data_IF_686173221339
#
_entry.id   IF_686173221339
#
_cell.length_a   1.000
_cell.length_b   1.000
_cell.length_c   1.000
_cell.angle_alpha   90.00
_cell.angle_beta   90.00
_cell.angle_gamma   90.00
#
_symmetry.space_group_name_H-M   'P 1'
#
loop_
_entity.id
_entity.type
_entity.pdbx_description
1 polymer ?
#
# COMPACT_ATOMS: atom_id res chain seq x y z
N UNK A 1 -47.91 45.33 25.03
CA UNK A 1 -47.61 44.01 25.66
C UNK A 1 -46.18 43.62 25.39
N UNK A 2 -44.74 43.90 25.55
CA UNK A 2 -43.93 43.66 25.67
C UNK A 2 -43.85 42.25 26.28
N UNK A 3 -43.27 41.06 25.39
CA UNK A 3 -43.09 39.73 25.62
C UNK A 3 -42.07 40.02 26.31
N UNK A 4 -41.68 39.62 27.79
CA UNK A 4 -40.17 39.65 28.60
C UNK A 4 -40.20 38.42 27.87
N UNK A 5 -38.56 38.65 27.47
CA UNK A 5 -37.37 37.33 26.62
C UNK A 5 -37.07 37.04 28.02
N UNK A 6 -37.45 36.22 28.52
CA UNK A 6 -36.97 35.06 30.01
C UNK A 6 -35.36 34.97 29.43
N UNK A 7 -34.38 35.92 29.64
CA UNK A 7 -33.16 35.59 29.57
C UNK A 7 -32.62 34.43 30.31
N UNK A 8 -32.65 33.06 29.20
CA UNK A 8 -32.08 31.65 30.24
C UNK A 8 -30.51 32.45 30.54
N UNK A 9 -30.77 32.62 32.14
CA UNK A 9 -29.33 32.45 32.81
C UNK A 9 -28.82 31.25 32.42
N UNK A 10 -27.74 31.39 31.99
CA UNK A 10 -27.06 30.18 31.50
C UNK A 10 -25.85 30.15 32.99
N UNK A 11 -26.12 28.85 33.68
CA UNK A 11 -25.29 28.58 34.58
C UNK A 11 -23.69 28.55 34.10
N UNK A 12 -23.20 29.19 34.61
CA UNK A 12 -21.30 29.32 34.51
C UNK A 12 -20.93 27.28 34.21
N UNK A 13 -20.16 27.53 32.82
CA UNK A 13 -19.80 26.13 32.46
C UNK A 13 -19.10 25.52 33.39
N UNK A 14 -19.20 24.23 34.00
CA UNK A 14 -18.39 23.84 34.65
C UNK A 14 -17.75 22.20 34.29
N UNK A 15 -16.29 22.14 34.05
CA UNK A 15 -15.61 21.20 33.27
C UNK A 15 -15.98 19.89 34.29
N UNK A 16 -16.25 20.26 35.76
CA UNK A 16 -16.35 18.55 36.20
C UNK A 16 -17.93 18.45 36.02
N UNK A 17 -19.32 19.17 36.17
CA UNK A 17 -19.84 18.90 35.65
C UNK A 17 -20.17 18.55 34.13
N UNK A 18 -19.62 18.80 33.48
CA UNK A 18 -19.23 18.46 31.66
C UNK A 18 -19.12 17.47 31.77
N UNK A 19 -17.37 16.85 32.49
CA UNK A 19 -17.15 15.52 31.88
C UNK A 19 -18.05 14.23 32.68
N UNK A 20 -18.69 14.87 33.60
CA UNK A 20 -19.77 13.50 34.82
C UNK A 20 -21.48 13.13 33.01
N UNK A 21 -21.67 14.60 32.92
CA UNK A 21 -22.56 14.24 31.77
C UNK A 21 -22.09 13.69 30.40
N UNK A 22 -21.27 14.13 29.73
CA UNK A 22 -20.34 13.97 28.51
C UNK A 22 -20.08 11.94 28.99
N UNK A 23 -19.68 11.61 29.82
CA UNK A 23 -19.17 9.95 29.94
C UNK A 23 -20.46 9.31 30.17
N UNK A 24 -21.22 9.83 30.63
CA UNK A 24 -22.92 9.00 30.85
C UNK A 24 -23.43 9.08 29.58
N UNK A 25 -23.44 10.51 28.38
CA UNK A 25 -23.79 10.36 27.53
C UNK A 25 -22.76 9.49 25.80
N UNK A 26 -21.33 9.29 26.51
CA UNK A 26 -20.70 8.03 25.79
C UNK A 26 -20.70 7.09 26.18
N UNK A 27 -20.97 6.08 27.30
CA UNK A 27 -21.33 5.37 27.46
C UNK A 27 -22.91 4.65 26.82
N UNK A 28 -23.65 5.46 26.77
CA UNK A 28 -25.15 5.16 25.98
C UNK A 28 -24.82 5.12 24.35
N UNK A 29 -23.87 6.12 23.97
CA UNK A 29 -23.92 5.79 22.50
C UNK A 29 -22.97 4.98 22.53
N UNK A 30 -22.02 4.58 23.00
CA UNK A 30 -20.75 3.18 23.35
C UNK A 30 -21.45 1.58 23.07
N UNK A 31 -22.52 1.92 24.12
CA UNK A 31 -23.35 0.75 24.05
C UNK A 31 -24.22 0.53 22.28
N UNK A 32 -25.27 1.87 22.16
CA UNK A 32 -25.82 1.73 21.08
C UNK A 32 -24.74 1.70 19.94
N UNK A 33 -23.83 1.80 19.36
CA UNK A 33 -22.60 1.73 18.43
C UNK A 33 -22.65 0.23 18.22
N UNK A 34 -22.39 -0.50 19.16
CA UNK A 34 -22.26 -1.82 19.45
C UNK A 34 -23.26 -3.04 19.03
N UNK A 35 -24.41 -2.22 19.62
CA UNK A 35 -25.58 -3.05 19.44
C UNK A 35 -26.15 -2.90 18.10
N UNK A 36 -26.11 -1.97 17.62
CA UNK A 36 -26.26 -1.12 15.68
C UNK A 36 -25.75 -1.94 15.20
N UNK A 37 -23.54 -1.79 15.53
CA UNK A 37 -22.72 -2.83 15.00
C UNK A 37 -23.30 -4.43 14.79
N UNK A 38 -23.86 -5.52 15.53
CA UNK A 38 -23.58 -6.28 15.88
C UNK A 38 -24.65 -6.67 14.99
N UNK A 39 -25.78 -5.83 15.03
CA UNK A 39 -26.85 -5.83 14.30
C UNK A 39 -26.73 -6.02 12.40
N UNK A 40 -26.28 -5.14 12.24
CA UNK A 40 -25.06 -4.99 11.08
C UNK A 40 -24.48 -5.82 10.43
N UNK A 41 -23.99 -6.90 11.37
CA UNK A 41 -23.40 -7.90 11.27
C UNK A 41 -23.96 -9.32 10.85
N UNK A 42 -25.21 -9.43 11.56
CA UNK A 42 -26.02 -10.45 11.11
C UNK A 42 -26.65 -10.10 10.26
N UNK A 43 -27.34 -8.99 9.68
CA UNK A 43 -27.67 -8.77 8.22
C UNK A 43 -27.34 -9.18 7.73
N UNK A 44 -25.94 -8.62 7.53
CA UNK A 44 -25.23 -8.68 6.52
C UNK A 44 -24.53 -10.08 6.36
N UNK A 45 -24.55 -11.43 6.98
CA UNK A 45 -24.46 -12.71 6.99
C UNK A 45 -25.70 -13.21 6.53
N UNK A 46 -27.07 -13.05 6.71
CA UNK A 46 -28.08 -13.31 6.24
C UNK A 46 -28.17 -13.04 4.99
N UNK A 47 -28.09 -12.12 4.88
CA UNK A 47 -28.45 -11.64 3.15
C UNK A 47 -26.88 -12.19 2.50
N UNK A 48 -25.98 -11.93 2.36
CA UNK A 48 -24.73 -13.04 1.68
C UNK A 48 -24.94 -14.22 1.51
N UNK A 49 -25.50 -14.75 2.28
CA UNK A 49 -25.74 -16.31 2.22
C UNK A 49 -27.36 -16.54 1.36
N UNK A 50 -27.66 -15.54 1.21
CA UNK A 50 -29.06 -15.41 0.53
C UNK A 50 -28.35 -15.57 -1.05
N UNK A 51 -28.30 -16.74 -1.38
CA UNK A 51 -27.51 -17.08 -2.87
C UNK A 51 -28.30 -16.53 -4.23
N UNK A 52 -27.65 -15.15 -4.45
CA UNK A 52 -28.03 -15.07 -5.90
C UNK A 52 -28.44 -16.24 -6.97
N UNK A 53 -29.30 -16.36 -7.19
CA UNK A 53 -29.79 -17.52 -8.44
C UNK A 53 -29.92 -16.35 -9.97
N UNK A 54 -28.25 -16.68 -10.18
CA UNK A 54 -28.02 -15.93 -11.54
C UNK A 54 -28.93 -16.97 -12.96
N UNK A 55 -29.86 -17.64 -12.63
CA UNK A 55 -30.62 -18.25 -13.59
C UNK A 55 -31.92 -18.06 -14.06
N UNK A 56 -32.47 -16.72 -13.51
CA UNK A 56 -33.37 -15.59 -13.37
C UNK A 56 -33.04 -14.66 -14.63
N UNK A 57 -33.70 -14.62 -15.76
CA UNK A 57 -33.55 -13.74 -16.35
C UNK A 57 -34.74 -12.22 -16.18
N UNK A 58 -33.98 -11.29 -16.51
CA UNK A 58 -34.05 -10.02 -15.74
C UNK A 58 -35.48 -9.74 -15.36
N UNK A 59 -36.11 -10.49 -16.22
CA UNK A 59 -37.91 -10.30 -15.81
C UNK A 59 -38.51 -11.24 -14.17
N UNK A 60 -37.71 -12.00 -14.23
CA UNK A 60 -38.05 -12.75 -13.13
C UNK A 60 -37.34 -12.95 -11.61
N UNK A 61 -36.18 -11.74 -11.84
CA UNK A 61 -35.69 -10.87 -10.99
C UNK A 61 -37.08 -10.27 -10.02
N UNK A 62 -37.33 -10.84 -9.13
CA UNK A 62 -38.28 -10.16 -8.37
C UNK A 62 -38.20 -9.01 -7.83
N UNK A 63 -38.84 -7.79 -7.49
CA UNK A 63 -38.40 -6.73 -7.28
C UNK A 63 -38.54 -6.84 -5.76
N UNK A 64 -38.49 -7.63 -5.14
CA UNK A 64 -38.93 -8.25 -3.39
C UNK A 64 -37.85 -9.05 -3.12
N UNK A 65 -36.69 -8.93 -3.68
CA UNK A 65 -35.61 -9.85 -2.67
C UNK A 65 -34.62 -8.83 -1.87
N UNK A 66 -34.48 -8.58 -0.43
CA UNK A 66 -34.17 -7.53 0.21
C UNK A 66 -32.70 -8.15 -0.13
N UNK A 67 -32.13 -6.55 -0.15
CA UNK A 67 -30.20 -6.78 -0.70
C UNK A 67 -29.65 -5.95 0.31
N UNK A 68 -28.40 -6.16 0.66
CA UNK A 68 -27.56 -5.46 1.49
C UNK A 68 -27.86 -3.93 1.24
N UNK A 69 -27.62 -3.56 0.18
CA UNK A 69 -27.81 -2.34 -0.29
C UNK A 69 -29.00 -1.48 0.07
N UNK A 70 -30.11 -2.29 0.05
CA UNK A 70 -31.60 -1.90 0.25
C UNK A 70 -32.05 -1.91 2.23
N UNK A 71 -31.38 -2.77 2.67
CA UNK A 71 -30.93 -2.98 4.03
C UNK A 71 -30.74 -1.37 4.81
N UNK A 72 -29.33 -1.20 4.55
CA UNK A 72 -28.73 0.09 4.88
C UNK A 72 -29.53 1.00 4.26
N UNK A 73 -30.17 1.50 3.33
CA UNK A 73 -30.90 2.39 2.77
C UNK A 73 -32.10 2.70 3.56
N UNK A 74 -33.09 1.51 3.99
CA UNK A 74 -34.01 1.15 5.36
C UNK A 74 -33.57 1.89 6.67
N UNK A 75 -32.57 1.77 6.55
CA UNK A 75 -31.84 1.94 8.27
C UNK A 75 -31.55 3.08 8.67
N UNK A 76 -31.08 3.73 7.43
CA UNK A 76 -30.79 5.36 6.50
C UNK A 76 -29.09 5.48 7.12
N UNK A 77 -28.24 4.35 7.05
CA UNK A 77 -26.71 4.33 6.65
C UNK A 77 -26.19 4.08 5.47
N UNK A 78 -24.86 4.57 5.71
CA UNK A 78 -24.48 4.99 4.19
C UNK A 78 -23.67 3.61 4.23
N UNK A 79 -23.79 3.09 3.27
CA UNK A 79 -23.58 1.67 2.83
C UNK A 79 -21.69 0.99 2.99
N UNK A 80 -21.07 2.03 2.56
CA UNK A 80 -19.81 2.17 3.20
C UNK A 80 -19.12 2.48 4.27
N UNK A 81 -20.20 3.24 5.32
CA UNK A 81 -19.98 3.10 6.47
C UNK A 81 -20.40 2.37 7.64
N UNK A 82 -21.18 1.50 7.12
CA UNK A 82 -21.74 0.13 7.65
C UNK A 82 -20.86 -0.97 7.03
N UNK A 83 -20.26 -1.20 6.08
CA UNK A 83 -19.28 -1.83 5.91
C UNK A 83 -18.17 -1.59 6.50
N UNK A 84 -17.36 -0.63 6.98
CA UNK A 84 -16.76 -0.07 7.35
C UNK A 84 -16.63 -0.40 8.90
N UNK A 85 -17.69 -0.05 9.68
CA UNK A 85 -18.20 -0.43 11.05
C UNK A 85 -18.34 -2.02 10.81
N UNK A 86 -19.09 -3.21 10.19
CA UNK A 86 -18.70 -4.44 10.02
C UNK A 86 -17.39 -4.65 10.03
N UNK A 87 -16.62 -4.19 9.23
CA UNK A 87 -15.19 -4.85 9.61
C UNK A 87 -14.59 -4.89 11.13
N UNK A 88 -14.62 -3.68 11.33
CA UNK A 88 -14.55 -3.58 13.14
C UNK A 88 -14.81 -4.75 13.75
N UNK A 89 -15.58 -5.02 13.61
CA UNK A 89 -16.43 -5.87 14.77
C UNK A 89 -16.06 -6.76 14.83
N UNK A 90 -15.76 -7.77 15.96
CA UNK A 90 -15.66 -9.23 16.45
C UNK A 90 -16.88 -9.71 16.84
N UNK A 91 -17.22 -10.63 16.32
CA UNK A 91 -18.17 -11.34 16.46
C UNK A 91 -17.98 -12.52 17.77
N UNK A 92 -16.68 -13.38 17.94
CA UNK A 92 -16.61 -13.66 18.79
C UNK A 92 -16.60 -12.87 20.20
N UNK A 93 -16.09 -11.82 20.06
CA UNK A 93 -15.86 -11.46 21.64
C UNK A 93 -16.86 -9.74 21.67
N UNK A 94 -17.79 -10.20 20.91
CA UNK A 94 -18.34 -9.28 20.72
C UNK A 94 -18.25 -7.37 21.10
N UNK A 95 -17.18 -6.82 20.67
CA UNK A 95 -16.40 -5.67 20.49
C UNK A 95 -15.97 -5.18 19.32
N UNK A 96 -15.56 -4.05 19.24
CA UNK A 96 -15.50 -3.15 18.50
C UNK A 96 -13.92 -2.99 18.20
N UNK A 97 -13.00 -3.96 17.71
CA UNK A 97 -11.63 -3.49 17.67
C UNK A 97 -11.20 -2.01 17.23
N UNK A 98 -9.86 -1.97 18.01
CA UNK A 98 -8.85 -1.09 17.74
C UNK A 98 -8.84 -0.54 16.59
N UNK A 99 -8.02 0.52 16.21
CA UNK A 99 -7.50 0.64 14.99
C UNK A 99 -6.24 -0.35 14.39
N UNK A 100 -5.46 -0.25 15.91
CA UNK A 100 -4.23 -1.31 15.95
C UNK A 100 -4.31 -2.49 15.53
N UNK A 101 -5.64 -3.49 16.65
CA UNK A 101 -6.01 -4.32 16.62
C UNK A 101 -6.51 -5.24 15.04
N UNK A 102 -7.20 -4.15 14.31
CA UNK A 102 -7.42 -4.10 13.04
C UNK A 102 -6.71 -4.20 12.25
N UNK A 103 -5.43 -3.56 11.90
CA UNK A 103 -3.94 -3.44 11.02
C UNK A 103 -3.48 -4.76 11.62
N UNK A 104 -3.61 -5.55 13.06
CA UNK A 104 -3.36 -6.64 13.32
C UNK A 104 -3.45 -8.01 12.55
N UNK A 105 -4.83 -7.80 12.92
CA UNK A 105 -6.07 -8.70 12.22
C UNK A 105 -5.56 -8.75 10.55
N UNK A 106 -5.65 -7.68 10.05
CA UNK A 106 -5.54 -7.85 8.43
C UNK A 106 -3.51 -7.71 7.74
N UNK A 107 -3.03 -7.73 8.59
CA UNK A 107 -1.80 -8.68 8.31
C UNK A 107 -1.70 -9.73 8.56
N UNK A 108 -2.03 -10.83 9.47
CA UNK A 108 -1.93 -11.66 9.57
C UNK A 108 -3.01 -12.60 8.04
N UNK A 109 -3.94 -11.79 7.98
CA UNK A 109 -5.01 -12.25 7.10
C UNK A 109 -4.15 -12.44 5.91
N UNK A 110 -3.66 -11.17 5.48
CA UNK A 110 -2.55 -11.32 4.36
C UNK A 110 -0.85 -12.52 4.61
N UNK A 111 -1.02 -12.46 5.38
CA UNK A 111 0.50 -13.48 5.89
C UNK A 111 -0.45 -15.06 5.49
N UNK A 112 -1.89 -15.45 6.07
CA UNK A 112 -2.18 -16.44 5.48
C UNK A 112 -2.47 -16.70 4.24
N UNK A 113 -2.85 -16.08 3.26
CA UNK A 113 -3.18 -15.95 1.90
C UNK A 113 -1.37 -15.66 1.13
N UNK A 114 -0.93 -15.07 1.18
CA UNK A 114 0.80 -15.60 1.01
C UNK A 114 1.02 -16.98 1.50
N UNK A 115 1.28 -17.68 2.41
CA UNK A 115 0.95 -18.82 2.81
C UNK A 115 1.09 -19.83 1.73
N UNK A 116 -0.90 -19.25 1.46
CA UNK A 116 -1.59 -20.27 0.50
C UNK A 116 -0.89 -19.92 -0.86
N UNK A 117 -0.95 -18.68 -1.67
CA UNK A 117 0.34 -18.31 -2.48
C UNK A 117 1.31 -19.67 -2.60
N UNK A 118 2.27 -19.34 -1.82
CA UNK A 118 3.34 -20.02 -1.63
C UNK A 118 3.32 -21.66 -1.70
N UNK A 119 2.29 -22.38 -0.87
CA UNK A 119 1.85 -23.45 -1.12
C UNK A 119 1.55 -23.99 -2.03
N UNK A 120 1.07 -23.38 -3.35
CA UNK A 120 0.36 -23.66 -4.29
C UNK A 120 1.34 -24.39 -5.50
N UNK A 121 2.01 -25.83 -5.64
CA UNK A 121 2.33 -26.08 -6.66
C UNK A 121 2.05 -26.35 -8.08
N UNK A 122 0.89 -25.59 -8.56
CA UNK A 122 0.65 -26.04 -10.05
C UNK A 122 -0.09 -24.28 -10.46
N UNK A 123 0.75 -23.15 -10.96
CA UNK A 123 0.30 -21.91 -11.33
C UNK A 123 0.64 -21.33 -12.47
N UNK A 124 -0.63 -21.20 -13.24
CA UNK A 124 -0.28 -20.52 -14.12
C UNK A 124 -0.14 -18.92 -13.43
N UNK A 125 0.64 -17.75 -14.34
CA UNK A 125 1.62 -16.97 -13.55
C UNK A 125 0.62 -15.85 -13.09
N UNK A 126 -0.39 -15.69 -13.34
CA UNK A 126 -1.55 -14.86 -12.54
C UNK A 126 -2.59 -15.32 -11.33
N UNK A 127 -2.13 -16.38 -10.97
CA UNK A 127 -3.35 -17.01 -9.97
C UNK A 127 -3.18 -16.31 -9.08
N UNK A 128 -3.90 -16.08 -8.07
CA UNK A 128 -3.96 -15.76 -6.52
C UNK A 128 -5.36 -16.35 -5.50
N UNK A 129 -4.91 -16.27 -4.56
CA UNK A 129 -6.07 -17.25 -3.52
C UNK A 129 -7.33 -16.34 -3.55
N UNK A 130 -8.21 -16.83 -3.07
CA UNK A 130 -9.61 -15.80 -3.24
C UNK A 130 -9.38 -14.76 -1.48
N UNK A 131 -10.07 -13.34 -1.73
CA UNK A 131 -9.88 -12.80 -0.69
C UNK A 131 -8.24 -11.83 -0.60
N UNK A 132 -7.26 -11.89 -2.58
CA UNK A 132 -6.49 -11.49 -2.42
C UNK A 132 -6.92 -10.05 -3.02
N UNK A 133 -6.45 -9.39 -2.03
CA UNK A 133 -6.52 -7.81 -2.66
C UNK A 133 -5.78 -7.06 -3.12
N UNK A 134 -5.96 -5.49 -3.99
CA UNK A 134 -4.60 -4.85 -4.12
C UNK A 134 -3.64 -4.19 -2.69
N UNK A 135 -4.30 -4.48 -1.74
CA UNK A 135 -3.71 -3.97 -0.31
C UNK A 135 -2.64 -5.46 0.13
N UNK A 136 -3.24 -6.59 -0.06
CA UNK A 136 -2.46 -7.80 -0.11
C UNK A 136 -1.33 -7.49 -0.73
N UNK A 137 -1.51 -7.46 -2.38
CA UNK A 137 -0.20 -7.63 -3.52
C UNK A 137 0.68 -6.31 -2.96
N UNK A 138 -0.03 -5.37 -2.90
CA UNK A 138 1.39 -4.54 -2.59
C UNK A 138 2.22 -4.82 -0.95
N UNK A 139 1.42 -5.12 0.15
CA UNK A 139 2.23 -6.00 1.06
C UNK A 139 3.27 -7.03 0.57
N UNK A 140 2.70 -7.97 -0.30
CA UNK A 140 3.58 -9.06 -0.81
C UNK A 140 4.50 -8.22 -1.97
N UNK A 141 4.70 -7.66 -2.89
CA UNK A 141 5.45 -6.78 -3.35
C UNK A 141 6.46 -6.14 -2.89
N UNK A 142 5.94 -5.31 -1.68
CA UNK A 142 6.62 -5.24 0.11
C UNK A 142 7.85 -5.85 0.38
N UNK A 143 7.51 -7.00 0.66
CA UNK A 143 8.21 -8.24 1.45
C UNK A 143 8.96 -9.08 0.23
N UNK A 144 8.50 -8.78 -0.86
CA UNK A 144 9.34 -9.50 -1.73
C UNK A 144 10.71 -8.95 -2.19
N UNK A 145 10.52 -7.20 -2.03
CA UNK A 145 11.58 -6.31 -2.32
C UNK A 145 12.62 -6.76 -1.15
N UNK A 146 11.78 -6.79 0.06
CA UNK A 146 12.85 -6.54 1.42
C UNK A 146 13.93 -7.64 1.47
N UNK A 147 13.14 -8.72 1.47
CA UNK A 147 13.88 -10.61 0.64
C UNK A 147 14.76 -10.03 0.00
N UNK A 148 14.89 -9.69 -1.27
CA UNK A 148 15.74 -9.63 -2.47
C UNK A 148 17.35 -8.74 -1.88
N UNK A 149 16.56 -7.65 -0.71
CA UNK A 149 17.33 -6.76 -0.35
C UNK A 149 18.27 -7.74 0.93
N UNK A 150 17.86 -8.21 1.93
CA UNK A 150 18.26 -8.89 2.72
C UNK A 150 19.13 -10.24 2.06
N UNK A 151 18.73 -10.78 1.29
CA UNK A 151 19.26 -11.80 -0.30
C UNK A 151 20.77 -10.54 -0.48
N UNK A 152 20.94 -9.83 -0.62
CA UNK A 152 22.30 -8.95 -1.36
C UNK A 152 22.90 -8.46 -0.19
N UNK A 153 22.15 -8.37 1.04
CA UNK A 153 23.40 -7.92 2.33
C UNK A 153 24.02 -8.83 2.92
N UNK A 154 23.31 -10.09 2.71
CA UNK A 154 24.43 -11.68 3.16
C UNK A 154 25.27 -11.93 1.98
N UNK A 155 25.52 -11.49 0.66
CA UNK A 155 26.37 -11.91 0.25
C UNK A 155 27.46 -11.26 0.22
N UNK A 156 28.36 -12.14 0.31
CA UNK A 156 29.88 -11.57 0.97
C UNK A 156 31.04 -10.80 -0.63
N UNK A 157 30.68 -11.17 -1.25
CA UNK A 157 31.27 -10.77 -3.02
C UNK A 157 30.77 -10.21 -3.88
N UNK A 158 30.54 -9.39 -4.23
CA UNK A 158 30.15 -8.16 -5.21
C UNK A 158 29.79 -9.12 -6.88
N UNK A 159 30.62 -10.72 -7.10
CA UNK A 159 29.57 -10.82 -7.74
C UNK A 159 28.42 -11.89 -7.74
N UNK A 160 28.29 -12.07 -6.39
CA UNK A 160 26.98 -12.36 -6.02
C UNK A 160 25.83 -11.61 -6.19
N UNK A 161 25.98 -10.82 -6.40
CA UNK A 161 25.10 -9.43 -6.20
C UNK A 161 23.92 -9.23 -7.42
N UNK A 162 24.56 -9.65 -8.22
CA UNK A 162 23.80 -9.67 -10.10
C UNK A 162 23.97 -8.03 -10.53
N UNK A 163 24.24 -6.92 -9.40
CA UNK A 163 24.24 -5.41 -9.47
C UNK A 163 24.81 -4.85 -11.07
N UNK A 164 25.78 -6.28 -11.60
CA UNK A 164 26.47 -5.44 -12.36
C UNK A 164 26.48 -7.04 -13.58
N UNK A 165 25.20 -7.86 -13.21
CA UNK A 165 25.04 -9.21 -14.24
C UNK A 165 24.61 -8.71 -15.88
N UNK A 166 24.97 -9.14 -17.10
CA UNK A 166 24.54 -8.49 -18.40
C UNK A 166 23.62 -8.35 -18.18
N UNK A 167 21.98 -9.32 -18.13
CA UNK A 167 21.09 -8.94 -17.94
C UNK A 167 20.56 -7.54 -17.14
N UNK A 168 20.95 -7.94 -16.06
CA UNK A 168 20.50 -6.47 -15.53
C UNK A 168 20.99 -5.02 -15.65
N UNK A 169 22.37 -5.32 -16.26
CA UNK A 169 23.03 -4.33 -16.78
C UNK A 169 21.93 -3.78 -18.79
N UNK A 170 21.68 -5.05 -19.12
CA UNK A 170 20.67 -4.70 -20.15
C UNK A 170 19.48 -4.03 -20.07
N UNK A 171 18.85 -4.41 -18.67
CA UNK A 171 17.45 -3.91 -17.97
C UNK A 171 17.30 -2.81 -17.62
N UNK A 172 18.56 -2.27 -17.39
CA UNK A 172 18.62 -0.58 -17.17
C UNK A 172 19.38 -0.17 -18.09
N UNK A 173 19.72 -0.39 -18.89
CA UNK A 173 20.50 0.21 -20.53
C UNK A 173 18.90 -0.13 -21.22
N UNK A 174 18.23 -0.65 -21.32
CA UNK A 174 16.55 -0.74 -21.85
C UNK A 174 15.72 0.69 -21.22
N UNK A 175 15.76 0.75 -19.84
CA UNK A 175 15.29 2.14 -19.60
C UNK A 175 15.80 3.63 -19.91
N UNK A 176 17.01 3.67 -20.34
CA UNK A 176 17.57 4.86 -21.40
C UNK A 176 17.27 4.73 -22.60
N UNK A 177 16.77 3.74 -23.21
CA UNK A 177 16.49 4.15 -24.70
C UNK A 177 15.21 5.24 -24.34
N UNK A 178 15.82 6.66 -25.36
CA UNK A 178 15.81 7.65 -25.48
C UNK A 178 14.21 7.73 -26.62
N UNK A 179 12.86 7.52 -25.75
CA UNK A 179 11.78 7.54 -26.82
C UNK A 179 11.22 8.89 -26.75
N UNK A 180 11.05 9.34 -25.51
CA UNK A 180 10.43 10.92 -25.64
C UNK A 180 11.19 11.98 -26.01
N UNK A 181 10.41 12.90 -26.54
CA UNK A 181 11.76 14.12 -27.12
C UNK A 181 12.11 14.94 -25.41
N UNK A 182 11.50 14.82 -24.83
CA UNK A 182 12.25 15.58 -23.26
C UNK A 182 13.33 15.15 -22.99
N UNK A 183 13.05 13.22 -22.61
CA UNK A 183 14.64 12.38 -22.39
C UNK A 183 15.98 12.91 -23.72
N UNK A 184 15.27 13.38 -24.67
CA UNK A 184 16.76 13.53 -25.89
C UNK A 184 17.40 14.93 -25.35
N UNK A 185 15.99 15.94 -24.73
CA UNK A 185 16.73 17.02 -24.50
C UNK A 185 17.65 17.17 -23.66
N UNK A 186 17.08 16.51 -22.12
CA UNK A 186 17.75 16.38 -21.24
C UNK A 186 18.89 15.39 -21.40
N UNK A 187 18.98 14.63 -21.84
CA UNK A 187 20.17 13.68 -22.36
C UNK A 187 21.23 14.64 -23.34
N UNK A 188 20.96 15.70 -24.26
CA UNK A 188 21.45 16.52 -24.79
C UNK A 188 22.52 17.61 -23.78
N UNK A 189 21.81 17.77 -22.92
CA UNK A 189 22.33 18.72 -21.76
C UNK A 189 23.21 18.31 -20.98
N UNK A 190 23.27 17.00 -20.87
CA UNK A 190 24.01 15.94 -19.65
C UNK A 190 25.68 15.81 -20.63
N UNK A 191 25.06 15.82 -22.39
CA UNK A 191 26.32 15.75 -22.81
C UNK A 191 27.39 17.31 -22.58
N UNK A 192 26.70 18.01 -23.31
CA UNK A 192 27.44 19.26 -22.89
C UNK A 192 27.90 19.83 -21.45
N UNK A 193 27.20 19.00 -20.33
CA UNK A 193 27.92 19.02 -18.60
C UNK A 193 29.21 17.99 -18.99
N UNK A 194 29.33 17.06 -19.09
CA UNK A 194 30.29 16.25 -19.02
C UNK A 194 31.23 16.47 -19.79
N UNK A 195 31.07 17.02 -20.95
CA UNK A 195 31.93 17.65 -21.82
C UNK A 195 33.33 18.27 -20.98
N UNK A 196 33.21 18.60 -20.62
CA UNK A 196 34.56 19.29 -19.87
C UNK A 196 35.87 18.61 -19.21
N UNK A 197 35.16 17.27 -19.07
CA UNK A 197 35.51 16.45 -17.56
C UNK A 197 35.71 14.62 -18.81
N UNK A 198 35.64 14.89 -20.03
CA UNK A 198 35.15 13.74 -20.76
C UNK A 198 36.47 13.36 -21.23
N UNK A 199 36.87 12.44 -21.40
CA UNK A 199 38.11 11.63 -21.73
C UNK A 199 38.25 11.71 -23.28
N UNK A 200 39.35 12.38 -23.62
CA UNK A 200 39.20 13.23 -25.37
C UNK A 200 38.86 11.65 -26.20
N UNK A 201 39.46 10.62 -25.97
CA UNK A 201 39.57 9.45 -26.73
C UNK A 201 38.15 8.31 -27.08
N UNK A 202 37.18 8.88 -25.95
CA UNK A 202 35.38 8.16 -26.22
C UNK A 202 34.70 8.92 -26.36
N UNK A 203 33.76 9.08 -27.09
CA UNK A 203 32.72 9.79 -27.30
C UNK A 203 31.89 10.36 -26.09
N UNK A 204 31.66 11.46 -26.28
CA UNK A 204 30.84 11.82 -24.98
C UNK A 204 29.70 11.48 -24.68
N UNK A 205 29.00 10.85 -25.87
CA UNK A 205 27.24 10.31 -25.34
C UNK A 205 27.93 9.24 -24.42
N UNK A 206 28.67 8.36 -24.99
CA UNK A 206 29.32 6.76 -24.54
C UNK A 206 29.02 7.02 -23.24
N UNK A 207 30.10 8.20 -23.14
CA UNK A 207 30.49 8.69 -21.56
C UNK A 207 29.30 8.85 -20.78
N UNK A 208 28.60 9.60 -21.16
CA UNK A 208 27.30 9.98 -20.56
C UNK A 208 26.03 9.12 -20.14
N UNK A 209 26.18 8.09 -20.92
CA UNK A 209 25.04 6.92 -20.95
C UNK A 209 25.39 5.59 -19.80
N UNK A 210 27.16 5.63 -19.47
CA UNK A 210 27.96 5.09 -18.70
C UNK A 210 27.36 5.72 -17.20
N UNK A 211 27.21 7.22 -17.32
CA UNK A 211 27.20 8.18 -16.24
C UNK A 211 25.80 8.01 -15.91
N UNK A 212 24.94 7.68 -16.65
CA UNK A 212 23.30 7.80 -15.93
C UNK A 212 22.98 6.06 -15.97
N UNK A 213 24.13 5.16 -16.36
CA UNK A 213 24.04 3.28 -15.61
C UNK A 213 24.05 3.54 -14.28
N UNK A 214 25.68 4.31 -14.09
CA UNK A 214 26.52 4.23 -12.27
C UNK A 214 25.06 4.47 -11.28
N UNK A 215 24.71 6.15 -11.99
CA UNK A 215 23.54 6.64 -11.46
C UNK A 215 21.99 5.98 -10.79
N UNK A 216 21.91 5.24 -11.89
CA UNK A 216 20.42 4.46 -11.84
C UNK A 216 20.84 3.44 -10.98
N UNK A 217 22.05 2.89 -11.03
CA UNK A 217 22.63 1.69 -10.03
C UNK A 217 22.67 2.50 -8.55
N UNK A 218 23.21 3.27 -8.78
CA UNK A 218 23.18 4.53 -6.85
C UNK A 218 21.97 4.40 -6.47
N UNK A 219 21.52 4.69 -7.42
CA UNK A 219 19.35 5.18 -6.73
C UNK A 219 19.08 3.80 -6.03
N UNK A 220 19.33 2.77 -6.36
CA UNK A 220 18.59 1.92 -5.90
C UNK A 220 19.05 1.63 -4.06
N UNK A 221 20.25 1.89 -3.86
CA UNK A 221 20.94 2.05 -2.35
C UNK A 221 20.49 3.91 -1.77
N UNK A 222 20.13 3.49 -0.30
CA UNK A 222 19.67 4.51 0.28
C UNK A 222 20.62 5.57 0.43
N UNK A 223 20.07 6.92 0.10
CA UNK A 223 20.94 8.00 0.15
C UNK A 223 22.09 8.44 1.01
N UNK A 224 21.85 7.66 2.28
CA UNK A 224 22.80 7.67 3.23
C UNK A 224 24.05 7.03 2.83
N UNK A 225 23.84 6.39 2.58
CA UNK A 225 25.06 5.35 1.62
C UNK A 225 25.95 5.13 0.63
N UNK A 226 24.90 5.80 -0.53
CA UNK A 226 25.38 6.00 -1.80
C UNK A 226 27.02 6.70 -1.74
N UNK A 227 27.24 7.35 -0.99
CA UNK A 227 28.89 8.14 -1.33
C UNK A 227 29.82 7.20 -1.49
N UNK A 228 29.66 6.22 -0.25
CA UNK A 228 30.62 5.19 0.14
C UNK A 228 30.76 4.55 -0.83
N UNK A 229 29.31 3.61 -1.38
CA UNK A 229 29.37 2.57 -2.29
C UNK A 229 29.98 3.31 -3.67
N UNK A 230 29.83 4.95 -4.09
CA UNK A 230 30.42 5.30 -5.38
C UNK A 230 32.05 5.28 -5.14
N UNK A 231 33.05 5.69 -3.52
CA UNK A 231 33.78 5.72 -3.52
C UNK A 231 34.53 4.38 -3.79
N UNK A 232 33.75 3.39 -3.21
CA UNK A 232 34.35 1.88 -3.69
C UNK A 232 34.33 1.29 -4.50
N UNK A 233 33.49 1.75 -5.39
CA UNK A 233 33.25 1.29 -6.95
C UNK A 233 34.62 2.15 -7.88
N UNK A 234 34.58 3.23 -7.38
CA UNK A 234 35.52 3.98 -7.74
C UNK A 234 37.25 3.62 -7.61
N UNK A 235 37.19 3.15 -6.37
CA UNK A 235 38.55 2.23 -5.95
C UNK A 235 38.41 1.37 -6.52
N UNK A 236 37.86 0.73 -6.61
CA UNK A 236 38.09 -0.79 -7.62
C UNK A 236 38.26 -0.75 -8.63
N UNK A 237 37.61 0.35 -9.84
CA UNK A 237 38.08 0.86 -11.21
C UNK A 237 39.19 1.03 -11.00
N UNK A 238 39.71 1.87 -10.28
CA UNK A 238 41.51 2.30 -10.64
C UNK A 238 41.75 1.35 -10.42
N UNK A 239 41.82 0.16 -9.50
CA UNK A 239 42.61 -1.17 -8.87
C UNK A 239 42.74 -2.09 -10.07
N UNK A 240 41.79 -2.16 -10.59
CA UNK A 240 41.49 -3.31 -11.94
C UNK A 240 41.98 -2.50 -12.92
N UNK A 241 42.37 -1.09 -13.37
CA UNK A 241 43.27 -0.36 -14.28
C UNK A 241 44.80 -0.57 -13.61
N UNK A 242 44.77 -0.98 -12.75
CA UNK A 242 46.08 -1.27 -12.48
C UNK A 242 47.11 -2.08 -12.39
N UNK A 243 46.33 -3.19 -12.97
CA UNK A 243 47.06 -4.68 -13.06
C UNK A 243 47.05 -4.70 -14.96
N UNK A 244 46.67 -3.79 -15.76
CA UNK A 244 46.83 -4.02 -17.28
C UNK A 244 48.45 -3.27 -17.36
#
# INVERSE_FOLDING_TARGET
MEKELKTLEFEPWSYKKSIEMARIHYQKVQRYTLDLVRELYFAYEALSNSGYRSDLTSGQMSEGSPTWQSYCDEVGINVRTAYRWRLLYDPIKECLLTPEEFKARKLIEFENLIKQLESSTVKPANWRPDGWSTACENYYQSKQKELKYRLLMNRQTFDQAELFNREYLASLSNRFDTSSPEDILEFGRMCEEVKPYAVPSVSVPKQVRVVKLVEAALAEFQPTVRPQVAKFIAEMIIRMGAEE
#
